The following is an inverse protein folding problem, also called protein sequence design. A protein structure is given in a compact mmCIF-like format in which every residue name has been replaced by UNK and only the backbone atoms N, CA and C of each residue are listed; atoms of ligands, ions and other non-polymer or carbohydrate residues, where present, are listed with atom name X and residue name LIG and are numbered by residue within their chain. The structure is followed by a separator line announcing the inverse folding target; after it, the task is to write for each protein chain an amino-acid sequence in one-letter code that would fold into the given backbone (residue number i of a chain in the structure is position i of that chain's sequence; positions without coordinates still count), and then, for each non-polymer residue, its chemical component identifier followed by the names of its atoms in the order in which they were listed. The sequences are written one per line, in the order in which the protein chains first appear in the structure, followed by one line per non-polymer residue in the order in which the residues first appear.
data_IF_811836482753
#
_entry.id   IF_811836482753
#
_cell.length_a   1.000
_cell.length_b   1.000
_cell.length_c   1.000
_cell.angle_alpha   90.00
_cell.angle_beta   90.00
_cell.angle_gamma   90.00
#
_symmetry.space_group_name_H-M   'P 1'
#
loop_
_entity.id
_entity.type
_entity.pdbx_description
1 polymer ?
#
# COMPACT_ATOMS: atom_id res chain seq x y z
N UNK A 1 -2.67 39.91 90.14
CA UNK A 1 -1.98 41.37 89.53
C UNK A 1 -1.76 41.03 88.01
N UNK A 2 -2.29 42.25 87.35
CA UNK A 2 -2.57 42.07 85.91
C UNK A 2 -0.97 42.02 84.94
N UNK A 3 -0.92 41.74 83.72
CA UNK A 3 -0.79 42.10 82.28
C UNK A 3 -0.05 40.76 81.22
N UNK A 4 -0.98 40.68 80.58
CA UNK A 4 -1.54 41.29 79.62
C UNK A 4 -0.09 41.73 78.40
N UNK A 5 -0.36 41.54 76.68
CA UNK A 5 0.20 41.69 75.80
C UNK A 5 1.16 40.84 75.15
N UNK A 6 0.89 40.33 73.78
CA UNK A 6 0.02 41.08 72.94
C UNK A 6 -0.23 40.49 71.26
N UNK A 7 -0.92 40.04 71.08
CA UNK A 7 -1.28 38.73 70.02
C UNK A 7 -1.25 39.30 68.40
N UNK A 8 -0.51 40.33 68.15
CA UNK A 8 -0.43 41.16 67.32
C UNK A 8 0.47 41.33 65.57
N UNK A 9 1.61 40.33 66.23
CA UNK A 9 2.32 40.53 65.08
C UNK A 9 2.59 39.57 64.30
N UNK A 10 2.22 38.05 64.44
CA UNK A 10 2.37 37.38 63.59
C UNK A 10 1.50 37.46 62.22
N UNK A 11 0.53 37.87 62.33
CA UNK A 11 -1.00 38.12 61.19
C UNK A 11 -0.57 38.69 59.92
N UNK A 12 0.89 39.50 59.79
CA UNK A 12 1.25 40.02 58.80
C UNK A 12 2.05 39.84 57.59
N UNK A 13 3.09 38.58 58.48
CA UNK A 13 3.75 37.83 57.50
C UNK A 13 3.19 36.78 56.69
N UNK A 14 1.92 36.68 57.20
CA UNK A 14 1.54 35.23 56.08
C UNK A 14 0.61 35.98 54.77
N UNK A 15 0.05 36.92 54.73
CA UNK A 15 -0.94 37.83 54.10
C UNK A 15 0.00 37.88 52.41
N UNK A 16 1.52 38.36 52.84
CA UNK A 16 2.02 38.73 51.26
C UNK A 16 2.42 37.23 50.79
N UNK A 17 2.68 36.05 51.15
CA UNK A 17 3.09 35.06 50.64
C UNK A 17 1.69 34.17 49.53
N UNK A 18 0.91 34.51 50.23
CA UNK A 18 -0.40 33.87 49.91
C UNK A 18 -0.70 34.73 48.84
N UNK A 19 -0.41 36.12 48.26
CA UNK A 19 -0.87 36.85 46.92
C UNK A 19 -0.56 36.58 45.74
N UNK A 20 0.70 36.24 45.78
CA UNK A 20 1.65 35.87 45.04
C UNK A 20 1.35 34.22 43.88
N UNK A 21 0.75 33.43 44.92
CA UNK A 21 0.27 31.91 44.05
C UNK A 21 -0.89 31.96 43.61
N UNK A 22 -1.81 33.16 43.32
CA UNK A 22 -2.89 33.50 43.17
C UNK A 22 -2.57 33.82 41.43
N UNK A 23 -1.66 34.23 40.84
CA UNK A 23 -1.89 34.67 39.44
C UNK A 23 -1.35 33.99 38.78
N UNK A 24 -0.67 33.00 38.53
CA UNK A 24 -0.16 31.88 37.94
C UNK A 24 -1.61 30.73 37.31
N UNK A 25 -2.45 30.65 38.02
CA UNK A 25 -3.77 29.92 38.17
C UNK A 25 -4.25 29.92 36.57
N UNK A 26 -3.98 31.09 35.62
CA UNK A 26 -4.77 31.18 34.35
C UNK A 26 -3.50 31.46 33.11
N UNK A 27 -2.48 30.01 33.04
CA UNK A 27 -1.92 29.81 31.61
C UNK A 27 -3.17 29.30 31.02
N UNK A 28 -3.73 29.26 30.06
CA UNK A 28 -4.58 29.12 28.86
C UNK A 28 -3.72 27.94 28.15
N UNK A 29 -4.22 26.42 29.23
CA UNK A 29 -4.04 25.04 28.37
C UNK A 29 -4.24 25.54 26.92
N UNK A 30 -3.16 25.66 26.49
CA UNK A 30 -2.54 24.87 25.11
C UNK A 30 -3.15 23.62 24.72
N UNK A 31 -4.31 23.58 23.97
CA UNK A 31 -5.07 22.19 23.46
C UNK A 31 -4.50 21.94 22.50
N UNK A 32 -3.27 21.32 22.14
CA UNK A 32 -3.33 20.69 21.11
C UNK A 32 -4.12 20.52 19.78
N UNK A 33 -4.26 21.28 18.62
CA UNK A 33 -5.63 21.46 18.25
C UNK A 33 -5.54 19.22 17.68
N UNK A 34 -7.12 19.40 18.07
CA UNK A 34 -7.80 17.94 17.58
C UNK A 34 -7.94 17.79 16.32
N UNK A 35 -6.18 17.40 15.63
CA UNK A 35 -6.62 17.29 14.21
C UNK A 35 -8.00 15.86 13.46
N UNK A 36 -8.75 16.57 12.92
CA UNK A 36 -9.50 16.02 12.15
C UNK A 36 -8.47 14.29 11.45
N UNK A 37 -8.95 13.33 11.89
CA UNK A 37 -8.31 12.07 11.55
C UNK A 37 -9.69 11.29 10.66
N UNK A 38 -9.40 10.97 9.61
CA UNK A 38 -10.70 10.00 8.51
C UNK A 38 -9.78 8.84 8.56
N UNK A 39 -10.80 8.12 8.98
CA UNK A 39 -10.54 6.34 9.40
C UNK A 39 -11.45 5.50 8.54
N UNK A 40 -10.75 4.53 7.50
CA UNK A 40 -11.90 3.84 6.60
C UNK A 40 -11.11 2.63 7.11
N UNK A 41 -12.06 2.06 8.34
CA UNK A 41 -11.83 1.23 8.59
C UNK A 41 -12.34 -0.46 7.81
N UNK A 42 -11.63 -1.23 7.37
CA UNK A 42 -11.63 -2.08 6.50
C UNK A 42 -12.10 -3.06 7.30
N UNK A 43 -13.90 -3.25 6.78
CA UNK A 43 -14.44 -4.55 7.80
C UNK A 43 -14.20 -5.70 6.18
N UNK A 44 -14.13 -5.84 5.43
CA UNK A 44 -13.94 -7.15 4.27
C UNK A 44 -12.96 -6.82 3.52
N UNK A 45 -11.99 -7.54 3.34
CA UNK A 45 -11.19 -8.06 2.19
C UNK A 45 -11.48 -8.52 0.69
N UNK A 46 -11.19 -7.73 -0.47
CA UNK A 46 -11.89 -8.97 -1.62
C UNK A 46 -10.89 -9.94 -2.43
N UNK A 47 -11.30 -10.83 -2.65
CA UNK A 47 -10.36 -11.83 -3.42
C UNK A 47 -9.82 -11.31 -3.87
N UNK A 48 -9.63 -10.17 -4.72
CA UNK A 48 -8.31 -9.31 -5.33
C UNK A 48 -8.43 -8.31 -4.15
N UNK A 49 -7.28 -8.12 -3.09
CA UNK A 49 -7.53 -7.04 -2.02
C UNK A 49 -7.32 -6.26 -2.75
N UNK A 50 -8.10 -4.28 -2.54
CA UNK A 50 -8.27 -3.70 -3.39
C UNK A 50 -8.81 -2.68 -2.41
N UNK A 51 -9.03 -2.36 -1.35
CA UNK A 51 -9.56 -1.78 -0.23
C UNK A 51 -9.03 -0.75 -0.10
N UNK A 52 -9.48 0.26 0.25
CA UNK A 52 -8.38 2.01 -0.09
C UNK A 52 -7.82 1.78 1.69
N UNK A 53 -6.52 2.22 2.03
CA UNK A 53 -6.13 1.64 3.03
C UNK A 53 -5.35 0.76 3.14
N UNK A 54 -5.45 -0.97 2.55
CA UNK A 54 -4.58 -1.84 2.66
C UNK A 54 -3.46 -1.54 2.26
N UNK A 55 -1.86 -1.98 3.11
CA UNK A 55 -0.77 -1.54 2.71
C UNK A 55 0.14 -3.60 2.74
N UNK A 56 1.06 -3.32 2.68
CA UNK A 56 2.03 -4.57 2.20
C UNK A 56 3.25 -4.11 2.31
N UNK A 57 4.23 -4.93 3.06
CA UNK A 57 5.66 -4.72 3.05
C UNK A 57 6.28 -5.69 2.18
N UNK A 58 7.11 -5.60 1.83
CA UNK A 58 8.01 -6.50 0.72
C UNK A 58 9.13 -6.47 0.97
N UNK A 59 10.44 -7.60 0.85
CA UNK A 59 11.73 -7.42 1.07
C UNK A 59 11.98 -8.43 -0.12
N UNK A 60 13.56 -8.39 -0.62
CA UNK A 60 13.97 -8.99 -1.58
C UNK A 60 14.68 -10.36 -0.86
N UNK A 61 14.21 -11.74 -1.18
CA UNK A 61 14.59 -12.97 -0.62
C UNK A 61 15.74 -12.92 0.05
N UNK A 62 15.89 -13.32 1.18
CA UNK A 62 17.49 -13.41 1.62
C UNK A 62 17.57 -11.93 2.47
N UNK A 63 16.82 -11.22 1.96
CA UNK A 63 17.58 -9.36 3.14
C UNK A 63 16.96 -9.81 4.46
N UNK A 64 17.87 -9.25 5.51
CA UNK A 64 17.24 -9.09 6.57
C UNK A 64 15.85 -8.51 6.72
N UNK A 65 15.07 -9.26 7.79
CA UNK A 65 13.52 -8.45 8.15
C UNK A 65 13.80 -6.90 8.73
N UNK A 66 15.14 -6.78 9.53
CA UNK A 66 15.13 -4.75 9.94
C UNK A 66 15.75 -4.14 8.77
N UNK A 67 15.61 -4.64 7.24
CA UNK A 67 15.95 -3.61 5.88
C UNK A 67 14.85 -2.89 6.40
N UNK A 68 15.11 -1.79 5.58
CA UNK A 68 14.16 -0.82 4.98
C UNK A 68 12.99 -1.63 3.49
N UNK A 69 11.86 -2.01 3.68
CA UNK A 69 11.00 -2.26 3.01
C UNK A 69 10.60 -2.09 2.14
N UNK A 70 10.09 -1.98 0.79
CA UNK A 70 8.89 -2.03 -0.42
C UNK A 70 7.58 -1.77 -0.01
N UNK A 71 6.90 -0.97 -0.13
CA UNK A 71 5.86 -0.94 0.62
C UNK A 71 4.91 -0.68 -0.65
N UNK A 72 3.52 -1.61 -0.57
CA UNK A 72 2.67 -0.92 -2.06
C UNK A 72 1.54 -0.65 -1.26
N UNK A 73 0.51 0.35 -1.60
CA UNK A 73 -0.69 0.53 -0.54
C UNK A 73 -1.44 0.92 -1.80
N UNK A 74 -3.03 0.25 -1.70
CA UNK A 74 -4.29 1.06 -2.18
C UNK A 74 -4.74 2.09 -1.48
N UNK A 75 -4.50 3.03 -2.59
CA UNK A 75 -5.04 4.25 -2.44
C UNK A 75 -6.48 4.54 -2.68
N UNK A 76 -7.15 3.49 -3.62
CA UNK A 76 -8.79 3.41 -3.56
C UNK A 76 -9.33 4.45 -5.06
N UNK A 77 -10.06 4.47 -5.16
CA UNK A 77 -10.73 4.80 -6.40
C UNK A 77 -10.01 6.22 -7.17
N UNK A 78 -9.68 6.27 -8.13
CA UNK A 78 -9.26 7.28 -9.29
C UNK A 78 -9.76 7.24 -10.67
N UNK A 79 -9.66 8.32 -11.40
CA UNK A 79 -9.28 8.53 -12.97
C UNK A 79 -7.81 7.68 -13.33
N UNK A 80 -7.73 6.70 -14.43
CA UNK A 80 -6.69 7.04 -15.40
C UNK A 80 -6.96 7.34 -16.66
N UNK A 81 -6.27 8.81 -17.20
CA UNK A 81 -7.13 9.26 -18.57
C UNK A 81 -8.44 9.09 -18.25
N UNK A 82 -9.53 9.11 -18.91
CA UNK A 82 -10.74 9.17 -18.80
C UNK A 82 -11.26 7.51 -18.52
N UNK A 83 -10.51 7.00 -17.66
CA UNK A 83 -10.80 5.36 -17.51
C UNK A 83 -11.13 5.54 -15.82
N UNK A 84 -12.12 4.98 -15.30
CA UNK A 84 -12.19 4.52 -13.94
C UNK A 84 -11.26 3.77 -13.31
N UNK A 85 -10.48 4.08 -12.33
CA UNK A 85 -9.41 2.69 -11.82
C UNK A 85 -8.97 3.01 -10.19
N UNK A 86 -8.63 2.04 -9.67
CA UNK A 86 -8.22 1.67 -8.80
C UNK A 86 -6.51 1.98 -8.39
N UNK A 87 -6.31 2.88 -7.54
CA UNK A 87 -4.70 3.28 -7.62
C UNK A 87 -3.89 2.48 -6.44
N UNK A 88 -2.66 1.74 -6.88
CA UNK A 88 -2.01 0.69 -6.34
C UNK A 88 -0.44 1.83 -6.03
N UNK A 89 0.22 2.13 -5.28
CA UNK A 89 1.61 3.14 -5.34
C UNK A 89 2.23 2.14 -4.46
N UNK A 90 3.25 1.76 -5.20
CA UNK A 90 4.34 0.81 -4.75
C UNK A 90 5.84 1.69 -4.38
N UNK A 91 6.12 1.63 -3.30
CA UNK A 91 7.38 2.88 -3.20
C UNK A 91 8.22 2.12 -1.74
N UNK A 92 9.26 3.04 -2.14
CA UNK A 92 10.77 1.97 -0.97
C UNK A 92 11.80 1.69 -1.74
N UNK A 93 13.32 2.21 -1.19
CA UNK A 93 14.36 1.61 -1.34
C UNK A 93 14.87 3.15 -2.62
N UNK A 94 13.98 4.04 -3.21
CA UNK A 94 14.23 4.90 -4.22
C UNK A 94 12.85 4.44 -5.60
N UNK A 95 12.40 3.58 -5.29
CA UNK A 95 11.46 3.34 -6.35
C UNK A 95 10.10 4.15 -5.83
N UNK A 96 9.58 4.63 -6.80
CA UNK A 96 8.19 4.94 -6.81
C UNK A 96 7.09 5.09 -7.88
N UNK A 97 5.97 4.14 -8.11
CA UNK A 97 5.41 3.73 -8.91
C UNK A 97 3.80 3.68 -8.75
N UNK A 98 2.89 4.49 -9.59
CA UNK A 98 1.48 4.10 -9.06
C UNK A 98 1.18 3.03 -10.12
N UNK A 99 0.29 1.83 -9.97
CA UNK A 99 -0.31 1.39 -10.88
C UNK A 99 -1.66 1.25 -10.85
N UNK A 100 -2.40 1.67 -12.15
CA UNK A 100 -3.96 1.81 -12.14
C UNK A 100 -4.91 0.47 -12.69
N UNK A 101 -5.47 0.40 -12.05
CA UNK A 101 -6.02 -1.33 -12.09
C UNK A 101 -7.42 -1.56 -12.47
N UNK A 102 -8.76 -2.27 -12.67
CA UNK A 102 -9.93 -2.08 -12.62
C UNK A 102 -9.86 -3.56 -12.31
N UNK A 103 -10.98 -4.20 -11.30
CA UNK A 103 -11.16 -5.08 -10.79
C UNK A 103 -12.73 -5.18 -11.11
N UNK A 104 -13.13 -6.31 -11.63
CA UNK A 104 -14.40 -6.71 -12.41
C UNK A 104 -14.75 -9.14 -12.01
N UNK A 105 -15.48 -8.81 -12.36
CA UNK A 105 -16.01 -10.31 -12.02
C UNK A 105 -15.37 -11.11 -13.26
N UNK A 106 -14.71 -10.24 -14.48
CA UNK A 106 -13.58 -10.92 -15.09
C UNK A 106 -12.21 -11.26 -14.73
N UNK A 107 -12.25 -10.52 -13.27
CA UNK A 107 -10.93 -10.30 -12.71
C UNK A 107 -10.00 -9.34 -12.79
N UNK A 108 -9.01 -9.17 -12.59
CA UNK A 108 -8.12 -7.56 -12.33
C UNK A 108 -7.48 -7.71 -13.71
N UNK A 109 -7.28 -5.90 -14.52
CA UNK A 109 -6.80 -5.75 -15.85
C UNK A 109 -6.06 -4.46 -14.82
N UNK A 110 -4.49 -4.43 -15.37
CA UNK A 110 -3.77 -3.44 -15.53
C UNK A 110 -3.73 -2.35 -16.55
N UNK A 111 -4.30 -1.12 -16.65
CA UNK A 111 -4.24 -0.50 -17.37
C UNK A 111 -3.73 0.51 -17.98
N UNK A 112 -2.41 0.73 -16.99
CA UNK A 112 -1.07 1.30 -16.93
C UNK A 112 -0.34 1.46 -15.67
N UNK A 113 0.28 2.54 -15.66
CA UNK A 113 1.18 2.92 -14.24
C UNK A 113 1.84 4.37 -14.47
N UNK A 114 2.30 5.13 -13.68
CA UNK A 114 2.97 6.41 -13.68
C UNK A 114 4.14 5.62 -12.69
N UNK A 115 5.19 6.91 -13.09
CA UNK A 115 6.97 7.14 -12.62
C UNK A 115 7.20 8.14 -12.57
N UNK A 116 7.88 8.65 -11.79
CA UNK A 116 8.80 10.15 -11.70
C UNK A 116 8.75 10.22 -13.32
N UNK A 117 7.99 11.43 -13.81
CA UNK A 117 8.84 11.99 -15.53
C UNK A 117 7.50 11.15 -16.46
N UNK A 118 7.18 10.56 -15.68
CA UNK A 118 6.69 9.43 -17.30
C UNK A 118 5.47 8.46 -16.80
N UNK A 119 4.43 8.34 -17.72
CA UNK A 119 3.21 7.42 -17.94
C UNK A 119 3.60 6.27 -19.15
N UNK A 120 3.24 4.85 -18.21
CA UNK A 120 2.84 3.96 -18.89
C UNK A 120 1.62 3.74 -19.39
N UNK A 121 0.93 3.26 -20.39
CA UNK A 121 -0.44 3.23 -20.99
C UNK A 121 -0.81 2.01 -21.26
N UNK A 122 -1.69 0.86 -21.48
CA UNK A 122 -1.87 -0.14 -21.81
C UNK A 122 -2.93 -0.70 -22.61
N UNK A 123 -3.09 -0.65 -23.86
CA UNK A 123 -4.13 -0.83 -24.82
C UNK A 123 -4.48 -2.26 -25.51
N UNK A 124 -5.63 -3.09 -25.15
CA UNK A 124 -6.12 -3.25 -24.35
C UNK A 124 -5.72 -3.51 -22.91
N UNK A 125 -6.31 -3.37 -22.42
CA UNK A 125 -5.84 -3.65 -20.23
C UNK A 125 -4.85 -4.34 -20.16
N UNK A 126 -3.98 -5.17 -19.77
CA UNK A 126 -3.49 -6.20 -19.49
C UNK A 126 -4.17 -6.93 -18.26
N UNK A 127 -4.37 -8.01 -18.93
CA UNK A 127 -5.03 -8.85 -17.99
C UNK A 127 -4.34 -9.59 -16.57
N UNK A 128 -3.84 -9.08 -14.98
CA UNK A 128 -3.15 -9.43 -14.71
C UNK A 128 -3.75 -10.95 -13.71
N UNK A 129 -5.05 -10.71 -13.21
CA UNK A 129 -5.54 -12.30 -12.95
C UNK A 129 -6.75 -12.63 -13.35
N UNK A 130 -7.45 -13.60 -13.64
CA UNK A 130 -8.33 -14.26 -14.48
C UNK A 130 -9.93 -13.79 -13.22
N UNK A 131 -11.05 -14.75 -13.60
CA UNK A 131 -12.02 -14.37 -12.71
C UNK A 131 -12.19 -15.39 -11.45
N UNK A 132 -12.61 -14.90 -10.47
CA UNK A 132 -11.99 -15.58 -8.82
C UNK A 132 -12.75 -17.32 -9.30
N UNK A 133 -13.72 -17.68 -9.60
CA UNK A 133 -14.49 -19.06 -10.28
C UNK A 133 -13.51 -19.41 -11.07
N UNK A 134 -12.08 -18.71 -11.58
CA UNK A 134 -11.79 -19.49 -12.28
C UNK A 134 -10.37 -20.58 -12.29
N UNK A 135 -9.46 -20.43 -10.92
CA UNK A 135 -8.40 -20.42 -10.01
C UNK A 135 -8.96 -22.05 -10.10
N UNK A 136 -7.52 -22.62 -10.69
CA UNK A 136 -7.33 -24.18 -10.88
C UNK A 136 -5.94 -24.61 -10.53
N UNK A 137 -5.22 -25.32 -10.65
CA UNK A 137 -3.77 -25.58 -11.93
C UNK A 137 -3.94 -26.09 -12.86
N UNK A 138 -3.20 -25.94 -13.76
CA UNK A 138 -3.21 -26.28 -14.93
C UNK A 138 -4.05 -24.62 -15.87
N UNK A 139 -4.96 -23.96 -14.86
CA UNK A 139 -5.49 -22.73 -15.53
C UNK A 139 -4.14 -21.61 -16.38
N UNK A 140 -4.45 -21.16 -17.21
CA UNK A 140 -3.66 -20.20 -17.86
C UNK A 140 -4.62 -19.20 -18.92
N UNK A 141 -3.72 -18.00 -19.17
CA UNK A 141 -4.19 -16.82 -19.74
C UNK A 141 -3.60 -15.82 -20.46
N UNK A 142 -3.95 -15.39 -21.63
CA UNK A 142 -2.56 -14.51 -22.32
C UNK A 142 -3.64 -13.44 -23.08
N UNK A 143 -2.23 -12.28 -23.58
CA UNK A 143 -3.18 -11.77 -24.29
C UNK A 143 -2.30 -10.52 -25.22
N UNK A 144 -2.52 -9.78 -25.76
CA UNK A 144 -1.59 -9.11 -26.43
C UNK A 144 -1.95 -7.04 -25.75
N UNK A 145 -1.25 -6.65 -25.44
CA UNK A 145 -1.23 -5.22 -25.78
C UNK A 145 -0.64 -4.16 -26.00
N UNK A 146 -0.96 -3.02 -26.18
CA UNK A 146 0.17 -2.20 -27.04
C UNK A 146 0.42 -1.01 -26.22
N UNK A 147 1.64 -0.76 -26.03
CA UNK A 147 2.49 0.18 -24.32
C UNK A 147 2.79 1.24 -25.44
N UNK A 148 2.17 2.73 -24.53
CA UNK A 148 2.61 3.80 -24.82
C UNK A 148 3.26 4.66 -23.61
N UNK A 149 4.45 4.80 -23.41
CA UNK A 149 5.40 5.60 -22.79
C UNK A 149 5.24 7.00 -23.35
N UNK A 150 4.68 8.14 -22.25
CA UNK A 150 4.30 9.55 -21.98
C UNK A 150 4.78 10.22 -21.27
N UNK A 151 5.94 10.92 -21.59
CA UNK A 151 6.83 12.13 -20.80
C UNK A 151 6.36 13.37 -21.56
N UNK A 152 6.39 14.60 -20.58
CA UNK A 152 5.63 15.60 -21.23
C UNK A 152 4.73 16.29 -22.12
N UNK A 153 3.56 14.89 -21.78
CA UNK A 153 2.27 15.48 -22.61
C UNK A 153 2.84 14.35 -24.16
N UNK A 154 4.15 13.80 -24.26
CA UNK A 154 4.46 13.67 -25.92
C UNK A 154 4.36 11.81 -26.01
N UNK A 155 4.07 10.67 -27.17
CA UNK A 155 4.18 9.62 -26.85
C UNK A 155 6.08 9.73 -27.37
N UNK A 156 6.91 8.82 -26.28
CA UNK A 156 8.30 9.22 -26.30
C UNK A 156 8.97 7.66 -27.03
N UNK A 157 7.99 6.78 -26.22
CA UNK A 157 7.88 5.08 -26.92
C UNK A 157 6.78 4.79 -27.08
N UNK A 158 6.72 3.86 -28.17
CA UNK A 158 5.36 2.34 -28.56
C UNK A 158 6.00 1.59 -28.95
N UNK A 159 5.47 0.35 -28.40
CA UNK A 159 5.62 -1.36 -28.62
C UNK A 159 4.71 -1.96 -28.00
N UNK A 160 5.14 -3.34 -28.65
CA UNK A 160 3.70 -4.47 -28.44
C UNK A 160 4.16 -5.03 -26.68
N UNK A 161 3.44 -5.75 -26.09
CA UNK A 161 3.71 -6.54 -25.17
C UNK A 161 2.72 -8.04 -25.22
N UNK A 162 3.34 -9.15 -25.85
CA UNK A 162 2.32 -10.10 -25.56
C UNK A 162 2.58 -10.83 -23.35
N UNK A 163 1.53 -11.55 -23.67
CA UNK A 163 1.55 -12.10 -22.23
C UNK A 163 1.07 -13.26 -22.27
N UNK A 164 1.81 -13.96 -21.21
CA UNK A 164 1.29 -15.70 -21.01
C UNK A 164 0.89 -15.67 -19.39
N UNK A 165 0.48 -16.07 -18.75
CA UNK A 165 0.32 -16.43 -17.24
C UNK A 165 -0.36 -17.64 -17.46
N UNK A 166 0.06 -19.01 -16.52
CA UNK A 166 -0.32 -20.31 -16.20
C UNK A 166 -0.31 -20.48 -14.52
N UNK A 167 -1.08 -20.61 -14.20
CA UNK A 167 -1.20 -21.71 -12.39
C UNK A 167 -0.37 -23.02 -12.86
N UNK A 168 1.07 -22.97 -12.28
CA UNK A 168 1.23 -24.19 -11.76
C UNK A 168 0.74 -25.15 -11.12
N UNK A 169 0.60 -24.78 -9.97
CA UNK A 169 -0.01 -25.62 -8.61
C UNK A 169 -0.58 -24.65 -7.59
N UNK A 170 -1.25 -24.99 -6.75
CA UNK A 170 -1.41 -24.87 -5.28
C UNK A 170 -0.89 -25.78 -4.46
N UNK A 171 -0.30 -24.31 -3.14
CA UNK A 171 0.67 -24.80 -2.20
C UNK A 171 0.25 -23.94 -1.30
N UNK A 172 1.17 -25.24 -0.04
CA UNK A 172 0.94 -23.70 1.68
C UNK A 172 2.42 -23.47 1.40
N UNK A 173 2.62 -22.16 1.62
CA UNK A 173 4.03 -21.56 1.74
C UNK A 173 4.11 -21.00 3.36
N UNK A 174 4.85 -20.74 3.87
CA UNK A 174 5.38 -20.17 5.32
C UNK A 174 6.36 -18.39 4.88
N UNK A 175 5.76 -17.46 5.26
CA UNK A 175 6.60 -16.58 4.82
C UNK A 175 6.70 -15.65 6.34
N UNK A 176 7.65 -14.78 6.39
CA UNK A 176 7.47 -13.91 7.68
C UNK A 176 6.44 -14.12 8.40
N UNK A 177 5.86 -14.19 9.50
CA UNK A 177 4.52 -13.81 10.33
C UNK A 177 3.14 -14.63 9.43
N UNK A 178 3.41 -15.47 8.82
CA UNK A 178 2.27 -15.78 7.76
C UNK A 178 2.23 -16.76 7.33
N UNK A 179 1.27 -17.90 7.13
CA UNK A 179 1.77 -19.13 6.55
C UNK A 179 -0.15 -19.46 5.53
N UNK A 180 0.01 -19.79 4.59
CA UNK A 180 -1.12 -19.82 3.53
C UNK A 180 -0.89 -20.16 2.78
N UNK A 181 -2.00 -21.03 1.92
CA UNK A 181 -2.36 -21.41 0.19
C UNK A 181 -1.60 -19.96 -0.41
N UNK A 182 -0.93 -20.47 -1.41
CA UNK A 182 -0.92 -19.83 -2.61
C UNK A 182 -1.20 -20.52 -3.55
N UNK A 183 -1.84 -19.63 -5.05
CA UNK A 183 -1.21 -19.83 -6.56
C UNK A 183 0.05 -19.90 -6.66
N UNK A 184 0.95 -20.36 -7.31
CA UNK A 184 2.26 -20.51 -8.04
C UNK A 184 2.30 -20.54 -9.21
N UNK A 185 2.08 -18.79 -9.88
CA UNK A 185 1.82 -18.77 -11.32
C UNK A 185 3.34 -18.10 -12.04
N UNK A 186 2.97 -19.00 -13.04
CA UNK A 186 4.74 -18.74 -13.96
C UNK A 186 4.01 -17.60 -15.14
N UNK A 187 4.81 -16.54 -14.97
CA UNK A 187 4.61 -15.13 -16.33
C UNK A 187 5.47 -15.76 -16.93
N UNK A 188 4.93 -14.99 -18.56
CA UNK A 188 5.72 -14.56 -19.64
C UNK A 188 5.56 -13.74 -20.44
N UNK A 189 6.82 -12.83 -20.40
CA UNK A 189 6.25 -11.47 -21.17
C UNK A 189 7.45 -11.38 -22.13
N UNK A 190 6.61 -10.93 -23.85
CA UNK A 190 7.91 -10.89 -24.72
C UNK A 190 7.27 -9.99 -25.59
N UNK A 191 7.79 -9.38 -26.52
CA UNK A 191 7.51 -8.22 -27.42
C UNK A 191 7.95 -7.05 -27.61
N UNK A 192 8.45 -5.82 -28.38
CA UNK A 192 9.32 -4.84 -28.47
C UNK A 192 8.97 -3.78 -27.09
N UNK A 193 8.08 -4.13 -25.92
CA UNK A 193 8.23 -3.07 -24.77
C UNK A 193 8.05 -4.34 -23.65
N UNK A 194 8.99 -5.46 -23.84
CA UNK A 194 8.72 -5.90 -22.85
C UNK A 194 9.73 -5.66 -21.61
N UNK A 195 10.82 -5.17 -21.68
CA UNK A 195 11.62 -4.24 -20.84
C UNK A 195 11.14 -4.03 -19.97
N UNK A 196 9.64 -3.01 -20.10
CA UNK A 196 9.20 -1.72 -19.12
C UNK A 196 8.67 -2.77 -18.31
N UNK A 197 8.42 -4.28 -18.11
CA UNK A 197 7.72 -5.08 -17.41
C UNK A 197 8.93 -6.05 -16.10
N UNK A 198 8.55 -6.22 -15.49
CA UNK A 198 9.89 -7.16 -14.12
C UNK A 198 10.00 -8.39 -15.32
N UNK A 199 11.11 -9.51 -14.74
CA UNK A 199 11.78 -10.67 -15.36
C UNK A 199 10.61 -11.07 -16.41
N UNK A 200 10.92 -11.39 -18.05
CA UNK A 200 10.15 -11.91 -18.82
C UNK A 200 9.79 -13.35 -18.65
N UNK A 201 10.55 -13.72 -17.55
CA UNK A 201 10.03 -15.27 -17.62
C UNK A 201 10.39 -15.35 -16.11
N UNK A 202 8.96 -16.04 -15.24
CA UNK A 202 9.73 -16.13 -13.37
C UNK A 202 8.38 -16.18 -13.12
N UNK A 203 8.25 -17.32 -11.94
CA UNK A 203 7.11 -17.11 -11.00
C UNK A 203 6.54 -16.34 -9.56
N UNK A 204 5.78 -16.05 -9.63
CA UNK A 204 5.32 -15.19 -8.65
C UNK A 204 4.12 -16.09 -8.06
N UNK A 205 4.05 -15.73 -6.87
CA UNK A 205 3.13 -16.40 -5.53
C UNK A 205 1.57 -15.15 -5.32
N UNK A 206 0.38 -15.70 -5.47
CA UNK A 206 -0.90 -15.30 -5.24
C UNK A 206 -1.28 -15.67 -4.70
N UNK A 207 -2.00 -15.10 -3.16
CA UNK A 207 -2.83 -15.76 -2.00
C UNK A 207 -4.11 -14.78 -2.24
N UNK A 208 -5.28 -15.65 -2.29
CA UNK A 208 -6.66 -14.97 -2.23
C UNK A 208 -6.57 -14.06 -0.86
N UNK A 209 -7.52 -12.88 -1.31
CA UNK A 209 -7.99 -11.61 0.25
C UNK A 209 -6.46 -11.58 0.75
N UNK A 210 -5.49 -11.81 -0.09
CA UNK A 210 -3.59 -11.03 0.52
C UNK A 210 -2.79 -10.93 -0.33
N UNK A 211 -3.31 -10.84 -2.04
CA UNK A 211 -2.23 -10.36 -2.54
C UNK A 211 -1.42 -11.14 -3.25
N UNK A 212 -0.20 -10.74 -3.70
CA UNK A 212 1.11 -11.25 -3.96
C UNK A 212 1.67 -11.65 -2.76
N UNK A 213 2.24 -13.03 -2.31
CA UNK A 213 3.27 -13.45 -1.50
C UNK A 213 4.42 -13.19 -2.06
N UNK A 214 4.37 -13.14 -3.43
CA UNK A 214 6.16 -13.31 -3.86
C UNK A 214 5.48 -12.35 -5.11
N UNK A 215 6.09 -11.29 -5.38
CA UNK A 215 5.83 -10.48 -6.37
C UNK A 215 6.44 -10.74 -7.57
N UNK A 216 6.19 -10.25 -9.34
CA UNK A 216 6.75 -10.03 -10.25
C UNK A 216 8.23 -9.75 -9.80
N UNK A 217 8.58 -8.85 -9.07
CA UNK A 217 9.76 -8.55 -9.30
C UNK A 217 10.60 -9.14 -8.15
N UNK A 218 10.06 -10.44 -7.74
CA UNK A 218 10.94 -11.34 -6.57
C UNK A 218 10.95 -10.95 -4.95
N UNK A 219 10.04 -9.94 -5.25
CA UNK A 219 10.04 -9.76 -3.74
C UNK A 219 9.23 -10.43 -2.88
N UNK A 220 9.18 -10.75 -1.24
CA UNK A 220 8.65 -11.28 -0.71
C UNK A 220 8.11 -10.51 0.51
N UNK A 221 6.43 -10.98 0.32
CA UNK A 221 6.02 -10.39 1.55
C UNK A 221 5.82 -10.89 3.07
N UNK A 222 6.39 -9.75 4.01
CA UNK A 222 7.03 -9.51 5.34
C UNK A 222 6.06 -9.00 6.14
N UNK A 223 5.06 -7.95 5.81
CA UNK A 223 4.03 -7.95 6.26
C UNK A 223 2.82 -7.43 5.39
N UNK A 224 1.54 -7.28 6.82
CA UNK A 224 0.58 -6.47 6.20
C UNK A 224 -0.70 -6.03 6.75
N UNK A 225 -0.73 -4.81 6.62
CA UNK A 225 -1.53 -3.74 7.51
C UNK A 225 -3.11 -4.53 8.49
N UNK A 226 -3.71 -5.99 7.64
CA UNK A 226 -4.83 -6.10 7.81
C UNK A 226 -5.02 -7.65 7.33
N UNK A 227 -6.04 -8.44 8.16
CA UNK A 227 -5.96 -9.33 7.66
C UNK A 227 -7.30 -10.43 6.81
N UNK A 228 -6.61 -11.22 5.80
CA UNK A 228 -7.06 -11.45 4.97
C UNK A 228 -7.82 -12.86 5.29
N UNK A 229 -9.33 -13.00 5.52
CA UNK A 229 -10.62 -14.16 5.83
C UNK A 229 -9.75 -15.39 4.93
#
# INVERSE_FOLDING_TARGET
MLNNVSFREVSRALAVLLSTLALAACAPRETAPRQATASTNVTAVSFYPAQVGLSWSYLPEGEALTSPPYTLASQGATLFGDQAALAFRFSGRGAEQTNYRQISDDGQFLLGFTKPGLTVTLTPPLREYPPVNAWRAGLSWSGQTTVRVISDNKVVQEGTVQYRYTVLEKRNVSVPGDTRDVWVINRQISGSAASLFPEANQNFWFAPYAGEMRTPEGLLQISRNYRGS
#
